data_IF_392051422659
#
_entry.id   IF_392051422659
#
_cell.length_a   1.000
_cell.length_b   1.000
_cell.length_c   1.000
_cell.angle_alpha   90.00
_cell.angle_beta   90.00
_cell.angle_gamma   90.00
#
_symmetry.space_group_name_H-M   'P 1'
#
loop_
_entity.id
_entity.type
_entity.pdbx_description
1 polymer ?
#
# COMPACT_ATOMS: atom_id res chain seq x y z
N UNK A 1 -21.09 -16.92 -24.68
CA UNK A 1 -22.20 -15.36 -24.66
C UNK A 1 -21.58 -14.88 -24.09
N UNK A 2 -22.12 -13.79 -25.43
CA UNK A 2 -21.63 -11.88 -25.29
C UNK A 2 -22.28 -11.20 -24.56
N UNK A 3 -21.28 -10.94 -22.98
CA UNK A 3 -21.84 -9.72 -21.88
C UNK A 3 -22.17 -8.54 -22.76
N UNK A 4 -23.53 -8.31 -23.49
CA UNK A 4 -23.65 -6.91 -23.82
C UNK A 4 -23.77 -6.34 -21.98
N UNK A 5 -21.88 -5.82 -22.35
CA UNK A 5 -22.25 -4.60 -21.38
C UNK A 5 -22.93 -3.43 -21.67
N UNK A 6 -24.21 -3.03 -21.09
CA UNK A 6 -24.90 -1.78 -20.99
C UNK A 6 -24.08 -1.08 -20.42
N UNK A 7 -23.08 -0.12 -21.15
CA UNK A 7 -22.25 1.31 -20.45
C UNK A 7 -23.71 2.06 -20.50
N UNK A 8 -23.80 2.17 -19.18
CA UNK A 8 -24.43 3.26 -18.30
C UNK A 8 -23.70 4.86 -18.90
N UNK A 9 -24.23 5.79 -19.97
CA UNK A 9 -23.57 6.75 -20.31
C UNK A 9 -23.82 7.50 -18.71
N UNK A 10 -23.27 8.35 -18.44
CA UNK A 10 -23.31 9.05 -17.19
C UNK A 10 -24.49 10.11 -17.24
N UNK A 11 -25.38 9.47 -17.67
CA UNK A 11 -26.87 10.69 -17.31
C UNK A 11 -26.40 11.27 -15.94
N UNK A 12 -25.92 12.91 -16.33
CA UNK A 12 -25.72 14.10 -14.92
C UNK A 12 -26.14 14.16 -13.61
N UNK A 13 -27.47 13.62 -13.84
CA UNK A 13 -28.52 13.39 -12.97
C UNK A 13 -28.72 12.38 -12.18
N UNK A 14 -28.19 11.12 -12.48
CA UNK A 14 -28.57 9.97 -10.63
C UNK A 14 -27.60 10.94 -9.91
N UNK A 15 -28.60 10.27 -8.76
CA UNK A 15 -28.31 10.15 -7.25
C UNK A 15 -26.90 9.37 -6.93
N UNK A 16 -26.52 9.84 -6.53
CA UNK A 16 -24.55 9.01 -6.15
C UNK A 16 -25.24 7.48 -5.36
N UNK A 17 -26.57 7.53 -4.66
CA UNK A 17 -27.24 6.32 -4.24
C UNK A 17 -28.23 5.70 -5.09
N UNK A 18 -28.71 6.14 -6.08
CA UNK A 18 -29.46 5.50 -6.77
C UNK A 18 -28.50 4.65 -8.00
N UNK A 19 -27.23 5.01 -7.97
CA UNK A 19 -26.29 4.05 -9.12
C UNK A 19 -25.84 3.06 -8.26
N UNK A 20 -25.69 3.36 -6.81
CA UNK A 20 -25.07 2.15 -5.99
C UNK A 20 -26.49 1.04 -5.65
N UNK A 21 -27.82 1.36 -5.85
CA UNK A 21 -28.68 0.89 -5.61
C UNK A 21 -28.92 -0.21 -7.23
N UNK A 22 -28.87 0.47 -7.69
CA UNK A 22 -28.43 -0.27 -9.35
C UNK A 22 -27.14 -1.48 -9.12
N UNK A 23 -26.89 -1.14 -9.22
CA UNK A 23 -25.22 -1.86 -8.79
C UNK A 23 -25.47 -3.27 -8.03
N UNK A 24 -26.32 -2.95 -6.66
CA UNK A 24 -26.39 -3.88 -5.69
C UNK A 24 -27.21 -4.90 -6.32
N UNK A 25 -28.17 -4.54 -6.83
CA UNK A 25 -29.50 -5.26 -7.57
C UNK A 25 -29.15 -6.65 -8.76
N UNK A 26 -27.90 -5.70 -9.35
CA UNK A 26 -26.85 -6.19 -10.45
C UNK A 26 -26.12 -7.70 -9.86
N UNK A 27 -25.26 -7.29 -8.36
CA UNK A 27 -24.71 -8.05 -7.50
C UNK A 27 -25.31 -9.04 -7.16
N UNK A 28 -26.74 -8.91 -6.34
CA UNK A 28 -27.60 -9.87 -5.87
C UNK A 28 -27.98 -10.55 -7.37
N UNK A 29 -28.50 -10.03 -8.70
CA UNK A 29 -28.62 -10.98 -9.56
C UNK A 29 -27.54 -12.24 -9.84
N UNK A 30 -26.00 -11.77 -9.89
CA UNK A 30 -24.86 -12.35 -9.88
C UNK A 30 -24.37 -13.49 -9.19
N UNK A 31 -24.78 -13.23 -7.53
CA UNK A 31 -24.39 -14.03 -6.60
C UNK A 31 -25.50 -14.75 -6.71
N UNK A 32 -26.94 -14.88 -7.10
CA UNK A 32 -27.63 -15.81 -6.48
C UNK A 32 -27.60 -16.70 -8.18
N UNK A 33 -26.95 -16.53 -9.36
CA UNK A 33 -26.49 -17.52 -10.14
C UNK A 33 -25.21 -18.34 -10.22
N UNK A 34 -24.51 -17.50 -9.21
CA UNK A 34 -22.90 -18.06 -8.60
C UNK A 34 -23.06 -19.35 -7.60
N UNK A 35 -24.11 -18.89 -6.69
CA UNK A 35 -24.42 -19.93 -5.42
C UNK A 35 -25.64 -20.02 -4.99
N UNK A 36 -25.71 -21.41 -4.30
CA UNK A 36 -26.72 -21.47 -3.94
C UNK A 36 -26.81 -21.25 -2.67
N UNK A 37 -25.98 -21.11 -1.46
CA UNK A 37 -25.75 -20.44 -0.86
C UNK A 37 -24.82 -19.47 -0.16
N UNK A 38 -24.96 -18.52 0.31
CA UNK A 38 -24.15 -17.39 0.19
C UNK A 38 -24.41 -16.76 1.64
N UNK A 39 -23.19 -15.74 2.14
CA UNK A 39 -23.44 -15.36 3.20
C UNK A 39 -22.96 -13.86 2.85
N UNK A 40 -23.20 -12.86 3.61
CA UNK A 40 -23.35 -11.22 3.50
C UNK A 40 -21.78 -10.71 3.20
N UNK A 41 -20.91 -11.23 3.31
CA UNK A 41 -19.13 -10.74 2.79
C UNK A 41 -19.69 -11.57 1.36
N UNK A 42 -20.08 -12.48 0.54
CA UNK A 42 -20.10 -12.44 -0.10
C UNK A 42 -20.83 -11.26 -1.14
N UNK A 43 -21.86 -11.01 -0.72
CA UNK A 43 -22.55 -9.91 -1.30
C UNK A 43 -21.61 -8.43 -1.12
N UNK A 44 -20.93 -8.44 -0.24
CA UNK A 44 -20.05 -7.46 0.34
C UNK A 44 -19.10 -7.47 -0.56
N UNK A 45 -18.16 -8.19 -0.59
CA UNK A 45 -17.38 -8.64 -1.85
C UNK A 45 -17.54 -8.56 -3.25
N UNK A 46 -18.20 -8.59 -3.76
CA UNK A 46 -18.45 -8.45 -5.03
C UNK A 46 -19.55 -7.34 -5.32
N UNK A 47 -20.38 -6.38 -4.62
CA UNK A 47 -20.78 -4.93 -4.57
C UNK A 47 -19.50 -4.31 -4.58
N UNK A 48 -18.83 -4.14 -3.61
CA UNK A 48 -17.29 -3.64 -3.41
C UNK A 48 -16.29 -3.84 -4.91
N UNK A 49 -16.32 -5.00 -5.62
CA UNK A 49 -15.92 -5.19 -6.65
C UNK A 49 -16.27 -4.41 -7.34
N UNK A 50 -17.61 -4.93 -8.17
CA UNK A 50 -18.24 -3.76 -8.77
C UNK A 50 -18.61 -2.42 -9.15
N UNK A 51 -18.21 -1.75 -7.66
CA UNK A 51 -18.39 -0.44 -7.11
C UNK A 51 -17.34 -0.03 -8.13
N UNK A 52 -15.64 -0.55 -7.71
CA UNK A 52 -14.71 -0.25 -7.90
C UNK A 52 -14.25 -0.10 -9.57
N UNK A 53 -14.83 -1.38 -10.43
CA UNK A 53 -15.23 -1.36 -11.82
C UNK A 53 -15.75 -0.31 -12.55
N UNK A 54 -16.65 -0.01 -11.86
CA UNK A 54 -17.39 1.39 -12.16
C UNK A 54 -16.62 2.66 -11.79
N UNK A 55 -15.78 2.98 -11.74
CA UNK A 55 -15.35 3.48 -11.10
C UNK A 55 -15.82 4.55 -9.16
N UNK A 56 -16.36 3.72 -8.83
CA UNK A 56 -17.30 4.50 -7.83
C UNK A 56 -16.42 3.85 -6.34
N UNK A 57 -16.53 4.91 -5.37
CA UNK A 57 -15.88 4.80 -4.22
C UNK A 57 -16.99 2.89 -3.65
N UNK A 58 -15.70 2.74 -2.87
CA UNK A 58 -16.24 1.34 -2.06
C UNK A 58 -17.14 1.86 -1.30
N UNK A 59 -17.57 0.54 -0.56
CA UNK A 59 -18.68 1.44 0.95
C UNK A 59 -18.47 0.32 1.78
N UNK A 60 -18.65 0.51 3.63
CA UNK A 60 -18.36 -0.07 4.37
C UNK A 60 -19.74 -1.10 4.16
N UNK A 61 -19.75 -2.34 5.10
CA UNK A 61 -20.59 -3.19 5.23
C UNK A 61 -22.67 -2.77 5.80
N UNK A 62 -21.88 -1.51 6.65
CA UNK A 62 -22.86 -1.31 7.38
C UNK A 62 -24.04 0.03 6.25
N UNK A 63 -23.46 0.32 5.36
CA UNK A 63 -23.73 0.81 4.32
C UNK A 63 -24.31 -0.15 3.22
N UNK A 64 -23.97 -0.94 2.89
CA UNK A 64 -24.42 -1.92 2.19
C UNK A 64 -25.57 -2.22 2.80
N UNK A 65 -26.02 -2.88 3.71
CA UNK A 65 -26.78 -3.50 5.14
C UNK A 65 -28.05 -2.27 4.32
N UNK A 66 -27.95 -0.69 4.79
CA UNK A 66 -28.82 -0.14 4.25
C UNK A 66 -29.32 -0.02 2.88
N UNK A 67 -28.56 -0.47 2.12
CA UNK A 67 -28.92 -0.20 0.40
C UNK A 67 -29.96 -1.62 0.65
N UNK A 68 -29.49 -2.88 0.75
CA UNK A 68 -30.26 -3.64 1.32
C UNK A 68 -31.73 -3.56 1.84
N UNK A 69 -31.90 -3.32 3.10
CA UNK A 69 -33.04 -2.84 3.79
C UNK A 69 -33.86 -1.83 3.04
N UNK A 70 -33.25 -0.63 1.90
CA UNK A 70 -34.30 0.26 1.22
C UNK A 70 -34.39 -0.74 -0.11
N UNK A 71 -34.05 -2.14 -1.12
CA UNK A 71 -34.20 -2.29 -1.75
C UNK A 71 -35.33 -3.51 -1.45
N UNK A 72 -35.81 -3.90 0.17
CA UNK A 72 -36.30 -4.45 0.54
C UNK A 72 -37.99 -4.00 0.86
N UNK A 73 -37.78 -2.98 1.78
CA UNK A 73 -38.56 -1.68 2.47
C UNK A 73 -39.48 -0.77 1.96
N UNK A 74 -38.45 -0.14 1.00
CA UNK A 74 -38.72 1.27 0.82
C UNK A 74 -39.15 0.70 -1.03
N UNK A 75 -38.25 -0.14 -1.85
CA UNK A 75 -38.28 -0.09 -3.08
C UNK A 75 -39.10 -1.80 -3.45
N UNK A 76 -39.07 -2.23 -2.55
CA UNK A 76 -40.11 -3.48 -2.40
C UNK A 76 -39.41 -4.57 -3.68
N UNK A 77 -38.85 -4.57 -4.21
CA UNK A 77 -38.20 -5.46 -5.18
C UNK A 77 -36.94 -6.38 -5.01
N UNK A 78 -36.26 -6.39 -3.77
CA UNK A 78 -36.28 -7.83 -3.38
C UNK A 78 -36.95 -8.28 -2.38
N UNK A 79 -37.26 -9.66 -1.96
CA UNK A 79 -37.38 -10.30 -0.34
C UNK A 79 -35.94 -11.12 0.08
N UNK A 80 -35.85 -10.93 1.31
CA UNK A 80 -34.93 -12.29 2.02
C UNK A 80 -34.67 -13.33 2.66
N UNK A 81 -34.71 -14.33 2.49
CA UNK A 81 -34.67 -15.63 3.31
C UNK A 81 -33.22 -14.84 4.42
N UNK A 82 -33.75 -14.80 5.68
CA UNK A 82 -32.25 -15.38 6.57
C UNK A 82 -32.80 -16.52 7.62
N UNK A 83 -31.46 -17.35 8.20
CA UNK A 83 -31.71 -18.25 9.09
C UNK A 83 -30.14 -18.18 10.40
N UNK A 84 -30.26 -17.40 10.95
CA UNK A 84 -29.12 -17.88 12.40
C UNK A 84 -28.81 -19.08 12.18
N UNK A 85 -27.46 -19.20 12.15
CA UNK A 85 -27.32 -21.25 12.57
C UNK A 85 -26.43 -21.22 14.00
N UNK A 86 -26.04 -19.81 14.67
CA UNK A 86 -25.62 -20.09 15.97
C UNK A 86 -24.21 -19.31 15.80
N UNK A 87 -23.86 -18.88 16.86
CA UNK A 87 -22.84 -18.49 16.99
C UNK A 87 -21.48 -18.52 16.00
N UNK A 88 -21.01 -19.89 15.95
CA UNK A 88 -19.85 -20.91 15.51
C UNK A 88 -20.32 -20.36 13.40
N UNK A 89 -21.22 -20.90 13.31
CA UNK A 89 -22.11 -21.35 11.96
C UNK A 89 -22.41 -19.87 11.20
N UNK A 90 -22.57 -18.82 11.77
CA UNK A 90 -22.74 -17.54 11.01
C UNK A 90 -24.25 -17.66 10.93
N UNK A 91 -24.86 -16.66 9.62
CA UNK A 91 -26.32 -16.59 9.34
C UNK A 91 -26.25 -16.86 8.07
N UNK A 92 -27.16 -18.00 7.40
CA UNK A 92 -27.50 -18.43 5.99
C UNK A 92 -28.61 -17.52 5.51
N UNK A 93 -28.00 -16.45 4.27
CA UNK A 93 -28.81 -15.99 3.87
C UNK A 93 -29.06 -15.42 2.16
N UNK A 94 -30.13 -15.28 1.68
CA UNK A 94 -30.24 -15.49 0.19
C UNK A 94 -31.76 -14.45 -0.30
N UNK A 95 -31.39 -13.73 -1.33
CA UNK A 95 -31.96 -12.32 -1.58
C UNK A 95 -32.73 -13.13 -3.04
N UNK A 96 -33.73 -12.89 -2.49
CA UNK A 96 -34.78 -13.30 -4.45
C UNK A 96 -35.17 -11.69 -4.50
N UNK A 97 -34.41 -11.33 -6.05
CA UNK A 97 -35.14 -10.52 -6.72
C UNK A 97 -36.69 -10.53 -7.31
N UNK A 98 -37.49 -9.51 -6.26
CA UNK A 98 -38.77 -9.69 -7.08
C UNK A 98 -39.22 -10.00 -8.29
N UNK A 99 -38.83 -9.11 -9.59
CA UNK A 99 -38.67 -9.19 -10.72
C UNK A 99 -37.45 -9.04 -11.38
N UNK A 100 -37.76 -9.26 -12.96
CA UNK A 100 -36.52 -8.95 -13.60
C UNK A 100 -35.35 -8.32 -13.24
N UNK A 101 -34.15 -8.42 -13.54
CA UNK A 101 -33.38 -7.21 -13.16
C UNK A 101 -33.95 -5.48 -13.78
N UNK A 102 -34.30 -5.97 -14.78
CA UNK A 102 -34.20 -4.87 -15.91
C UNK A 102 -35.73 -3.89 -14.84
N UNK A 103 -36.45 -4.59 -14.34
CA UNK A 103 -38.15 -4.09 -14.10
C UNK A 103 -37.56 -3.47 -13.01
N UNK A 104 -36.53 -4.24 -12.12
CA UNK A 104 -35.63 -3.43 -10.89
C UNK A 104 -35.19 -2.23 -10.93
N UNK A 105 -34.47 -2.12 -12.25
CA UNK A 105 -33.85 -0.78 -12.42
C UNK A 105 -34.61 0.40 -13.04
N UNK A 106 -36.05 0.04 -13.83
CA UNK A 106 -36.97 0.76 -13.77
C UNK A 106 -37.74 1.11 -12.54
N UNK A 107 -38.10 0.58 -11.85
CA UNK A 107 -38.57 1.13 -10.31
C UNK A 107 -37.65 1.74 -9.61
N UNK A 108 -36.68 1.21 -9.39
CA UNK A 108 -35.76 2.43 -8.85
C UNK A 108 -35.53 3.86 -9.55
N UNK A 109 -34.95 3.86 -10.51
CA UNK A 109 -35.39 5.37 -11.44
C UNK A 109 -36.20 5.86 -10.95
N UNK A 110 -37.60 5.66 -11.38
CA UNK A 110 -38.91 5.79 -11.25
C UNK A 110 -39.19 6.81 -9.44
N UNK A 111 -38.85 5.68 -8.34
CA UNK A 111 -38.89 6.19 -6.71
C UNK A 111 -37.89 7.70 -6.91
N UNK A 112 -36.91 7.34 -7.44
CA UNK A 112 -35.79 8.69 -7.28
C UNK A 112 -36.50 10.10 -8.38
N UNK A 113 -36.86 9.73 -8.89
CA UNK A 113 -37.76 10.83 -10.09
C UNK A 113 -38.85 11.50 -9.81
N UNK A 114 -39.56 10.70 -8.96
CA UNK A 114 -40.85 10.80 -8.12
C UNK A 114 -40.04 11.90 -6.55
N UNK A 115 -39.34 11.33 -6.28
CA UNK A 115 -39.06 11.85 -4.88
C UNK A 115 -37.84 13.23 -5.00
N UNK A 116 -37.16 13.31 -6.66
CA UNK A 116 -36.95 14.75 -6.94
C UNK A 116 -38.42 15.55 -6.99
N UNK A 117 -39.48 15.36 -7.99
CA UNK A 117 -40.82 15.92 -8.00
C UNK A 117 -41.13 16.11 -6.71
N UNK A 118 -41.65 15.55 -5.53
CA UNK A 118 -41.81 16.05 -4.85
C UNK A 118 -41.24 16.59 -3.94
N UNK A 119 -39.88 16.66 -3.96
CA UNK A 119 -39.03 17.83 -3.03
C UNK A 119 -39.05 19.60 -4.11
N UNK A 120 -39.60 19.54 -5.03
CA UNK A 120 -39.60 20.50 -6.30
C UNK A 120 -41.31 21.28 -5.44
N UNK A 121 -42.35 19.82 -5.80
CA UNK A 121 -43.53 20.38 -4.96
C UNK A 121 -43.57 21.36 -3.72
N UNK A 122 -42.71 20.19 -2.86
CA UNK A 122 -42.96 21.07 -1.24
C UNK A 122 -41.91 22.48 -1.19
N UNK A 123 -41.12 22.78 -2.33
CA UNK A 123 -40.78 24.22 -2.13
C UNK A 123 -41.04 25.17 -2.86
N UNK A 124 -42.27 24.36 -3.68
CA UNK A 124 -43.00 25.32 -4.56
C UNK A 124 -44.65 26.08 -3.73
N UNK A 125 -44.59 25.21 -2.83
CA UNK A 125 -46.10 25.23 -1.83
C UNK A 125 -45.62 26.22 -0.93
N UNK A 126 -44.18 25.60 -0.10
CA UNK A 126 -43.71 26.47 1.02
C UNK A 126 -43.40 27.87 0.53
N UNK A 127 -43.57 28.14 -0.58
CA UNK A 127 -43.11 29.28 -1.31
C UNK A 127 -44.40 30.12 -1.23
N UNK A 128 -45.32 29.48 -1.71
CA UNK A 128 -46.60 29.87 -1.90
C UNK A 128 -47.85 30.17 -0.81
N UNK A 129 -47.47 29.16 0.20
CA UNK A 129 -47.96 29.44 1.71
C UNK A 129 -47.02 30.31 2.82
N UNK A 130 -45.83 31.02 2.31
CA UNK A 130 -45.26 31.89 2.57
C UNK A 130 -45.94 33.28 1.98
N UNK A 131 -46.20 33.45 0.80
CA UNK A 131 -46.48 34.65 0.31
C UNK A 131 -48.12 34.67 0.71
N UNK A 132 -48.81 33.74 0.48
CA UNK A 132 -50.31 33.73 0.91
C UNK A 132 -50.64 34.27 2.90
N UNK A 133 -49.23 34.24 3.86
CA UNK A 133 -49.07 34.22 5.10
C UNK A 133 -48.69 35.48 5.22
N UNK A 134 -48.10 36.22 4.10
CA UNK A 134 -47.78 37.80 3.84
C UNK A 134 -48.96 38.83 3.11
N UNK A 135 -50.46 38.32 3.81
CA UNK A 135 -51.45 39.17 3.68
C UNK A 135 -51.51 40.31 5.08
N UNK A 136 -50.77 41.53 4.65
CA UNK A 136 -50.62 42.36 5.71
C UNK A 136 -49.22 43.50 4.68
N UNK A 137 -48.92 42.66 3.74
CA UNK A 137 -48.22 43.84 2.54
C UNK A 137 -47.70 43.77 1.28
N UNK A 138 -49.41 44.45 0.73
CA UNK A 138 -48.62 44.49 -0.94
C UNK A 138 -48.59 43.78 -1.70
N UNK A 139 -49.47 42.96 -2.78
CA UNK A 139 -49.47 41.99 -3.09
C UNK A 139 -48.50 41.98 -4.11
N UNK A 140 -47.30 40.94 -4.19
CA UNK A 140 -46.41 40.91 -5.40
C UNK A 140 -47.16 40.61 -6.43
N UNK A 141 -47.93 41.29 -7.37
CA UNK A 141 -47.91 40.94 -8.94
C UNK A 141 -46.55 40.83 -9.39
N UNK A 142 -46.59 39.77 -10.73
CA UNK A 142 -45.33 39.66 -11.43
C UNK A 142 -44.32 40.59 -11.89
N UNK A 143 -43.32 39.84 -12.25
CA UNK A 143 -42.25 40.47 -12.65
C UNK A 143 -42.24 41.60 -13.49
N UNK A 144 -43.14 42.91 -13.44
CA UNK A 144 -42.24 43.95 -14.49
C UNK A 144 -41.99 44.79 -14.06
N UNK A 145 -40.79 45.21 -14.10
CA UNK A 145 -40.05 46.02 -13.78
C UNK A 145 -40.10 47.40 -13.74
N UNK A 146 -40.33 48.27 -12.76
CA UNK A 146 -40.80 49.87 -12.79
C UNK A 146 -39.61 50.30 -11.47
N UNK A 147 -39.08 51.29 -11.78
CA UNK A 147 -38.12 52.18 -11.07
C UNK A 147 -38.98 53.38 -10.47
N UNK A 148 -38.52 53.88 -9.34
CA UNK A 148 -38.99 54.79 -8.99
C UNK A 148 -39.93 55.03 -7.40
N UNK A 149 -39.72 54.98 -7.03
CA UNK A 149 -40.09 55.32 -5.13
C UNK A 149 -39.13 54.44 -4.07
N UNK A 150 -37.56 54.38 -3.68
CA UNK A 150 -37.01 53.37 -3.34
C UNK A 150 -35.72 53.63 -2.68
N UNK A 151 -35.49 55.05 -2.74
CA UNK A 151 -34.03 55.64 -2.24
C UNK A 151 -33.64 55.50 -0.82
N UNK A 152 -34.31 55.39 -0.28
CA UNK A 152 -33.88 55.37 1.31
C UNK A 152 -33.63 53.81 1.65
N UNK A 153 -35.17 53.24 1.53
CA UNK A 153 -34.73 51.86 2.03
C UNK A 153 -33.37 50.74 1.16
N UNK A 154 -33.61 51.58 0.10
CA UNK A 154 -32.63 50.40 -1.07
C UNK A 154 -31.27 50.81 -0.24
N UNK A 155 -30.96 51.84 0.30
CA UNK A 155 -29.39 51.97 0.49
C UNK A 155 -28.76 51.19 1.53
N UNK A 156 -29.77 51.21 2.28
CA UNK A 156 -29.53 50.53 3.63
C UNK A 156 -29.38 48.48 2.93
N UNK A 157 -30.59 48.15 2.77
CA UNK A 157 -30.59 46.94 2.38
C UNK A 157 -29.71 46.16 1.09
N UNK A 158 -29.27 47.56 0.22
CA UNK A 158 -27.93 47.65 -0.45
C UNK A 158 -26.27 47.12 0.06
N UNK A 159 -26.18 48.18 1.39
CA UNK A 159 -24.66 47.78 2.14
C UNK A 159 -24.91 46.71 3.21
N UNK A 160 -26.25 46.08 3.63
CA UNK A 160 -26.32 44.85 3.79
C UNK A 160 -25.98 44.01 2.93
N UNK A 161 -26.70 43.95 1.89
CA UNK A 161 -26.52 42.53 1.17
C UNK A 161 -25.00 42.95 0.54
N UNK A 162 -24.46 43.93 0.22
CA UNK A 162 -22.71 43.96 0.10
C UNK A 162 -21.98 43.52 0.91
N UNK A 163 -22.09 43.75 2.16
CA UNK A 163 -21.79 43.42 3.32
C UNK A 163 -21.84 41.39 3.07
N UNK A 164 -22.73 41.06 3.24
CA UNK A 164 -22.76 39.21 3.35
C UNK A 164 -22.43 38.87 1.94
N UNK A 165 -22.12 39.37 0.78
CA UNK A 165 -21.65 39.10 -0.25
C UNK A 165 -19.69 38.87 -0.11
N UNK A 166 -19.31 40.30 0.56
CA UNK A 166 -18.21 39.96 0.72
C UNK A 166 -17.90 39.04 1.70
N UNK A 167 -18.36 38.68 3.07
CA UNK A 167 -18.49 37.89 3.49
C UNK A 167 -18.64 36.47 3.25
N UNK A 168 -19.66 35.99 2.14
CA UNK A 168 -19.58 34.77 1.45
C UNK A 168 -18.47 34.77 0.78
N UNK A 169 -17.85 35.30 0.10
CA UNK A 169 -16.86 35.93 -1.13
C UNK A 169 -15.66 35.26 0.09
N UNK A 170 -15.08 36.07 1.47
CA UNK A 170 -14.19 35.97 1.93
C UNK A 170 -13.98 34.19 2.82
N UNK A 171 -15.00 33.83 2.94
CA UNK A 171 -15.26 32.37 3.32
C UNK A 171 -15.29 31.68 2.26
N UNK A 172 -15.40 31.70 0.88
CA UNK A 172 -14.87 31.03 -0.35
C UNK A 172 -13.62 30.88 -0.71
N UNK A 173 -12.62 31.94 0.31
CA UNK A 173 -11.55 32.15 -0.18
C UNK A 173 -10.48 31.24 0.44
N UNK A 174 -11.12 30.46 1.82
CA UNK A 174 -10.65 30.02 2.58
C UNK A 174 -9.02 30.27 3.10
N UNK A 175 -8.77 31.00 4.00
CA UNK A 175 -7.39 32.09 3.96
C UNK A 175 -6.71 30.95 5.22
N UNK A 176 -5.54 31.25 5.60
CA UNK A 176 -4.95 30.49 6.37
C UNK A 176 -4.94 30.72 7.77
N UNK A 177 -5.09 32.99 7.86
CA UNK A 177 -4.61 33.37 8.62
C UNK A 177 -6.01 33.87 9.28
N UNK A 178 -6.67 33.94 10.33
CA UNK A 178 -7.86 34.00 11.33
C UNK A 178 -7.84 35.93 11.14
N UNK A 179 -6.58 36.62 11.14
CA UNK A 179 -6.26 38.25 10.95
C UNK A 179 -7.04 38.49 10.06
N UNK A 180 -7.10 37.67 8.70
CA UNK A 180 -7.71 38.24 7.46
C UNK A 180 -9.66 38.91 8.07
N UNK A 181 -9.98 38.24 8.57
CA UNK A 181 -11.07 38.56 9.21
C UNK A 181 -11.19 40.11 8.99
N UNK A 182 -10.80 40.50 9.81
CA UNK A 182 -10.79 42.37 10.12
C UNK A 182 -10.77 43.31 9.07
N UNK A 183 -10.22 42.32 8.00
CA UNK A 183 -10.80 43.15 6.27
C UNK A 183 -12.19 43.62 6.49
N UNK A 184 -13.51 42.57 6.66
CA UNK A 184 -14.89 42.20 6.51
C UNK A 184 -15.18 43.80 7.06
N UNK A 185 -14.17 44.35 8.41
CA UNK A 185 -14.83 45.51 9.43
C UNK A 185 -14.42 46.77 9.09
N UNK A 186 -13.71 46.57 7.83
CA UNK A 186 -13.06 47.81 7.10
C UNK A 186 -14.30 48.10 6.20
N UNK A 187 -14.14 50.05 6.27
CA UNK A 187 -15.38 51.21 5.73
C UNK A 187 -15.14 50.60 4.22
N UNK A 188 -14.74 49.86 3.39
CA UNK A 188 -14.45 49.73 2.03
C UNK A 188 -15.56 49.50 1.34
N UNK A 189 -15.76 49.80 -0.13
CA UNK A 189 -16.63 49.04 -0.80
C UNK A 189 -16.51 48.10 -1.58
N UNK A 190 -17.55 47.06 -1.94
CA UNK A 190 -17.26 45.71 -1.63
C UNK A 190 -16.38 45.54 -3.30
N UNK A 191 -16.21 46.13 -4.45
CA UNK A 191 -15.12 45.68 -5.13
C UNK A 191 -14.24 45.82 -4.80
N UNK A 192 -13.04 47.03 -4.20
CA UNK A 192 -11.78 47.64 -3.22
C UNK A 192 -11.82 46.37 -2.31
N UNK A 193 -12.61 45.98 -1.25
CA UNK A 193 -12.26 45.02 -0.32
C UNK A 193 -12.32 43.23 -1.41
N UNK A 194 -13.27 43.11 -2.28
CA UNK A 194 -12.92 42.00 -3.16
C UNK A 194 -11.18 41.94 -3.70
N UNK A 195 -11.10 43.12 -4.45
CA UNK A 195 -9.25 43.45 -4.74
C UNK A 195 -8.25 43.58 -3.97
N UNK A 196 -8.61 43.71 -2.65
CA UNK A 196 -7.60 43.25 -1.39
C UNK A 196 -7.55 41.48 -0.84
N UNK A 197 -8.71 40.91 -0.76
CA UNK A 197 -8.87 39.92 -0.55
C UNK A 197 -8.31 38.66 -1.35
N UNK A 198 -8.30 38.97 -3.16
CA UNK A 198 -7.11 38.67 -4.20
C UNK A 198 -6.04 38.71 -3.87
N UNK A 199 -5.93 40.12 -3.71
CA UNK A 199 -3.75 40.29 -3.39
C UNK A 199 -3.75 39.15 -2.13
N UNK A 200 -4.28 39.33 -1.23
CA UNK A 200 -3.77 38.72 -0.42
C UNK A 200 -3.85 37.02 -0.21
N UNK A 201 -4.88 36.40 -0.72
CA UNK A 201 -4.82 35.08 -1.20
C UNK A 201 -4.22 34.57 -2.09
N UNK A 202 -3.57 35.46 -2.95
CA UNK A 202 -2.23 35.66 -4.11
C UNK A 202 -0.74 35.37 -3.56
N UNK A 203 -0.84 36.01 -2.76
CA UNK A 203 0.18 36.32 -1.48
C UNK A 203 0.77 35.13 -0.62
N UNK A 204 -0.56 34.46 0.20
CA UNK A 204 -0.46 33.41 0.68
C UNK A 204 -0.09 32.16 0.10
N UNK A 205 -0.83 32.09 -1.18
CA UNK A 205 -0.44 30.86 -1.95
C UNK A 205 1.22 30.85 -2.69
N UNK A 206 1.43 32.05 -2.95
CA UNK A 206 2.89 32.23 -2.63
C UNK A 206 4.00 31.93 -1.78
N UNK A 207 3.70 32.25 -0.72
CA UNK A 207 4.63 31.88 0.78
C UNK A 207 4.10 30.50 0.81
N UNK A 208 3.26 29.60 0.72
CA UNK A 208 3.00 28.23 0.86
C UNK A 208 3.65 27.38 -0.37
N UNK A 209 3.58 27.77 -1.79
CA UNK A 209 4.44 27.24 -2.68
C UNK A 209 5.81 27.38 -2.15
N UNK A 210 6.15 28.36 -1.79
CA UNK A 210 7.57 28.60 -0.88
C UNK A 210 8.10 27.61 0.06
N UNK A 211 7.05 27.50 0.73
CA UNK A 211 7.36 26.28 1.66
C UNK A 211 7.30 25.15 1.94
N UNK A 212 6.38 24.62 0.68
CA UNK A 212 6.30 23.35 0.41
C UNK A 212 7.90 22.99 -0.55
N UNK A 213 8.56 23.67 -1.61
CA UNK A 213 9.91 23.74 -1.99
C UNK A 213 10.86 23.61 -0.97
N UNK A 214 10.82 24.41 0.43
CA UNK A 214 11.69 24.04 1.49
C UNK A 214 11.70 22.92 1.84
N UNK A 215 10.85 22.45 2.35
CA UNK A 215 10.18 20.76 2.91
C UNK A 215 10.91 19.98 2.05
N UNK A 216 10.47 19.93 0.46
CA UNK A 216 11.43 19.03 -0.08
C UNK A 216 12.37 19.05 -0.32
N UNK A 217 13.27 20.54 -0.07
CA UNK A 217 14.79 20.50 -0.50
C UNK A 217 15.69 20.09 0.95
N UNK A 218 14.31 20.31 2.38
CA UNK A 218 15.13 19.16 3.54
C UNK A 218 14.82 17.88 3.48
N UNK A 219 13.61 17.25 2.69
CA UNK A 219 14.12 15.73 2.49
C UNK A 219 15.23 15.41 1.49
N UNK A 220 15.41 16.24 0.41
CA UNK A 220 16.74 16.04 -0.11
C UNK A 220 18.32 15.95 0.53
N UNK A 221 18.28 17.29 0.68
CA UNK A 221 19.24 17.56 1.67
C UNK A 221 19.72 16.05 2.40
N UNK A 222 18.73 16.11 3.57
CA UNK A 222 18.89 14.70 4.36
C UNK A 222 19.22 12.86 3.69
N UNK A 223 18.82 13.16 1.92
CA UNK A 223 18.79 11.90 1.62
C UNK A 223 20.30 11.93 0.82
N UNK A 224 20.86 13.12 0.61
CA UNK A 224 22.45 13.41 0.07
C UNK A 224 23.17 13.29 1.18
N UNK A 225 23.01 13.74 2.47
CA UNK A 225 23.71 13.62 3.76
C UNK A 225 23.69 11.39 4.14
N UNK A 226 22.63 11.04 3.84
CA UNK A 226 22.85 9.70 3.49
C UNK A 226 23.47 9.17 2.61
N UNK A 227 23.40 9.66 1.74
CA UNK A 227 24.33 9.34 0.54
C UNK A 227 25.90 9.25 1.05
N UNK A 228 26.38 10.29 1.35
CA UNK A 228 27.30 10.98 1.80
C UNK A 228 28.38 9.57 2.98
N UNK A 229 27.29 9.52 3.95
CA UNK A 229 27.81 8.78 5.25
C UNK A 229 27.52 7.22 4.66
N UNK A 230 27.38 6.85 3.88
CA UNK A 230 27.27 5.27 3.34
C UNK A 230 28.42 5.24 2.56
N UNK A 231 28.60 5.94 1.50
CA UNK A 231 29.96 6.46 0.88
C UNK A 231 31.11 5.95 1.44
N UNK A 232 31.13 7.25 2.63
CA UNK A 232 32.41 6.97 3.42
C UNK A 232 32.83 5.99 4.06
N UNK A 233 31.29 5.23 4.59
CA UNK A 233 31.42 3.62 5.53
C UNK A 233 32.53 2.62 4.53
N UNK A 234 31.75 2.86 3.16
CA UNK A 234 31.98 2.35 2.33
C UNK A 234 33.30 2.35 2.00
N UNK A 235 33.94 3.02 1.91
CA UNK A 235 35.66 3.57 1.62
C UNK A 235 36.55 3.65 3.18
N UNK A 236 35.91 3.60 3.84
CA UNK A 236 36.61 2.98 5.26
C UNK A 236 36.84 1.33 5.34
N UNK A 237 35.76 0.44 4.63
CA UNK A 237 35.31 -0.78 4.48
C UNK A 237 36.68 -1.21 3.53
N UNK A 238 36.70 -0.76 2.17
CA UNK A 238 37.30 -0.72 1.29
C UNK A 238 38.69 -1.09 2.13
N UNK A 239 39.43 0.05 2.50
CA UNK A 239 40.64 0.52 3.12
C UNK A 239 41.14 -0.29 3.70
N UNK A 240 39.92 -1.12 4.79
CA UNK A 240 40.06 -2.62 5.77
C UNK A 240 40.30 -3.61 5.02
N UNK A 241 40.55 -3.92 3.77
CA UNK A 241 40.46 -5.05 3.10
C UNK A 241 39.34 -5.82 2.37
N UNK A 242 38.14 -5.28 2.40
CA UNK A 242 36.87 -5.85 1.83
C UNK A 242 37.18 -6.05 0.06
N UNK A 243 36.30 -6.87 -0.02
CA UNK A 243 36.18 -7.24 -1.67
C UNK A 243 35.26 -6.11 -2.48
N UNK A 244 35.10 -4.90 -2.91
CA UNK A 244 34.77 -4.39 -3.72
C UNK A 244 33.04 -4.34 -3.49
N UNK A 245 32.84 -5.57 -4.68
CA UNK A 245 31.72 -5.94 -5.16
C UNK A 245 30.35 -6.24 -4.65
N UNK A 246 30.88 -6.78 -3.71
CA UNK A 246 29.83 -7.29 -2.31
C UNK A 246 29.27 -6.32 -1.28
N UNK A 247 30.19 -5.48 -1.16
CA UNK A 247 30.20 -4.49 -0.17
C UNK A 247 29.27 -3.37 -0.86
N UNK A 248 29.38 -2.73 -2.13
CA UNK A 248 28.26 -2.10 -3.38
C UNK A 248 26.33 -2.80 -3.11
N UNK A 249 26.75 -3.71 -3.56
CA UNK A 249 25.42 -4.50 -3.11
C UNK A 249 24.49 -4.10 -1.93
N UNK A 250 25.27 -4.26 -0.74
CA UNK A 250 24.86 -4.40 0.52
C UNK A 250 24.61 -2.67 1.23
N UNK A 251 25.54 -1.81 0.16
CA UNK A 251 25.60 0.00 0.96
C UNK A 251 24.47 0.20 0.01
N UNK A 252 23.86 -0.63 -0.83
CA UNK A 252 22.73 0.08 -1.92
C UNK A 252 21.34 -0.41 -1.04
N UNK A 253 21.56 -1.63 -0.72
CA UNK A 253 20.48 -2.08 0.46
C UNK A 253 20.22 -1.67 1.13
N UNK A 254 21.09 -0.95 2.04
CA UNK A 254 20.75 -0.17 3.27
C UNK A 254 20.27 1.08 2.79
N UNK A 255 20.70 1.49 1.68
CA UNK A 255 20.48 2.82 1.16
C UNK A 255 18.85 2.64 0.57
N UNK A 256 18.42 1.97 0.29
CA UNK A 256 16.91 1.68 -0.19
C UNK A 256 16.21 1.59 1.03
N UNK A 257 16.80 0.83 2.22
CA UNK A 257 15.87 0.61 3.35
C UNK A 257 15.89 1.95 3.82
N UNK A 258 16.59 2.56 4.05
CA UNK A 258 16.71 4.05 5.14
C UNK A 258 16.50 5.24 3.68
N UNK A 259 15.76 4.83 2.81
CA UNK A 259 16.03 6.32 2.09
C UNK A 259 14.99 7.49 2.18
N UNK A 260 13.57 6.55 3.20
CA UNK A 260 12.55 7.59 3.48
C UNK A 260 12.78 7.84 4.86
N UNK A 261 13.86 7.06 5.59
CA UNK A 261 13.45 7.17 7.08
C UNK A 261 15.58 7.77 7.28
N UNK A 262 16.08 8.92 6.68
CA UNK A 262 17.20 9.18 6.80
C UNK A 262 17.80 9.23 8.20
N UNK A 263 16.74 9.71 9.13
CA UNK A 263 17.13 10.34 10.26
C UNK A 263 18.12 8.86 11.47
N UNK A 264 17.26 8.11 10.73
CA UNK A 264 18.40 6.58 11.97
C UNK A 264 19.64 6.52 11.99
N UNK A 265 20.25 6.69 10.53
CA UNK A 265 21.56 6.88 9.91
C UNK A 265 22.00 8.28 10.20
N UNK A 266 21.69 9.72 9.94
CA UNK A 266 22.28 10.63 10.23
C UNK A 266 22.64 11.10 11.53
N UNK A 267 21.32 10.82 12.44
CA UNK A 267 21.21 10.85 14.19
C UNK A 267 22.00 9.88 15.04
N UNK A 268 23.26 9.69 14.61
CA UNK A 268 24.26 8.66 15.24
C UNK A 268 24.12 8.51 16.50
N UNK A 269 23.93 9.93 17.39
CA UNK A 269 24.26 10.40 18.77
C UNK A 269 22.65 9.78 19.48
N UNK A 270 21.55 9.58 18.32
CA UNK A 270 20.14 9.48 19.31
C UNK A 270 20.00 7.69 18.88
N UNK A 271 20.46 7.46 17.42
CA UNK A 271 19.88 5.93 16.76
C UNK A 271 21.44 4.79 16.78
N UNK A 272 21.44 3.95 17.00
CA UNK A 272 22.44 3.06 17.17
C UNK A 272 22.40 2.02 15.97
N UNK A 273 21.56 2.56 14.64
CA UNK A 273 21.28 1.59 13.39
C UNK A 273 22.75 1.91 12.67
N UNK A 274 23.53 3.01 12.61
CA UNK A 274 24.74 3.13 11.64
C UNK A 274 25.51 2.06 12.52
N UNK A 275 26.02 2.34 13.80
CA UNK A 275 26.66 1.47 14.23
C UNK A 275 26.55 -0.53 13.98
N UNK A 276 25.53 -0.77 14.31
CA UNK A 276 24.83 -1.85 14.41
C UNK A 276 25.30 -2.40 12.73
N UNK A 277 25.56 -2.04 11.69
CA UNK A 277 25.17 -1.78 10.46
C UNK A 277 26.97 -1.97 10.41
N UNK A 278 28.01 -1.24 11.01
CA UNK A 278 28.82 -1.78 11.03
C UNK A 278 29.43 -2.73 11.50
N UNK A 279 28.72 -3.30 12.46
CA UNK A 279 29.34 -4.23 13.31
C UNK A 279 28.79 -5.32 12.41
N UNK A 280 27.61 -5.64 11.95
CA UNK A 280 27.23 -6.68 11.22
C UNK A 280 28.24 -6.85 10.21
N UNK A 281 28.72 -5.81 9.72
CA UNK A 281 29.69 -6.08 8.05
C UNK A 281 31.17 -6.94 8.76
N UNK A 282 31.32 -6.23 10.40
CA UNK A 282 32.44 -6.43 10.85
C UNK A 282 32.75 -8.17 11.41
N UNK A 283 31.37 -8.72 11.85
CA UNK A 283 31.00 -9.81 12.14
C UNK A 283 31.36 -10.99 11.12
N UNK A 284 30.75 -10.53 9.56
CA UNK A 284 30.41 -11.09 8.63
C UNK A 284 31.98 -11.45 7.87
N UNK A 285 33.06 -10.44 8.15
CA UNK A 285 34.26 -10.56 7.98
C UNK A 285 35.17 -11.36 8.92
N UNK A 286 34.75 -11.78 9.83
CA UNK A 286 35.38 -12.39 11.14
C UNK A 286 35.47 -13.77 10.95
N UNK A 287 34.51 -14.15 10.80
CA UNK A 287 33.62 -15.17 10.10
C UNK A 287 34.15 -15.89 9.16
N UNK A 288 34.53 -14.93 7.74
CA UNK A 288 35.11 -15.56 6.87
C UNK A 288 36.62 -15.97 7.01
N UNK A 289 37.35 -14.87 7.74
CA UNK A 289 38.58 -15.27 8.51
C UNK A 289 38.92 -16.52 9.58
N UNK A 290 37.81 -17.17 10.07
CA UNK A 290 38.06 -18.21 10.44
C UNK A 290 37.96 -19.32 9.60
N UNK A 291 37.21 -19.22 8.93
CA UNK A 291 36.73 -20.31 8.08
C UNK A 291 37.79 -20.80 6.90
N UNK A 292 38.79 -20.13 6.93
CA UNK A 292 40.27 -20.37 6.22
C UNK A 292 41.01 -20.64 6.39
N UNK A 293 41.37 -21.19 7.59
CA UNK A 293 42.07 -21.62 8.27
C UNK A 293 41.61 -23.42 8.78
N UNK A 294 40.20 -23.42 9.22
CA UNK A 294 39.73 -24.54 9.95
C UNK A 294 39.01 -25.46 9.00
N UNK A 295 38.93 -24.91 7.82
CA UNK A 295 38.32 -25.93 6.41
C UNK A 295 39.41 -27.07 6.06
N UNK A 296 40.28 -26.45 6.04
CA UNK A 296 41.78 -27.45 5.35
C UNK A 296 42.01 -28.86 6.13
N UNK A 297 41.83 -28.44 7.50
CA UNK A 297 42.22 -29.58 8.50
C UNK A 297 40.84 -30.19 9.04
N UNK A 298 39.78 -29.78 8.93
CA UNK A 298 38.88 -30.56 8.48
C UNK A 298 38.26 -31.63 7.39
N UNK A 299 38.84 -31.13 6.03
CA UNK A 299 38.33 -32.03 5.10
C UNK A 299 39.48 -33.36 4.83
N UNK A 300 40.81 -32.49 5.48
CA UNK A 300 42.15 -33.58 5.48
C UNK A 300 41.37 -34.97 6.94
N UNK A 301 40.99 -34.16 7.73
CA UNK A 301 40.27 -35.49 8.53
C UNK A 301 39.25 -35.91 8.37
N UNK A 302 38.50 -35.33 7.64
CA UNK A 302 37.25 -36.65 6.85
C UNK A 302 37.83 -37.00 5.94
N UNK A 303 38.80 -36.91 4.84
CA UNK A 303 39.12 -37.59 3.89
C UNK A 303 39.70 -38.68 4.52
N UNK A 304 40.97 -38.55 5.87
CA UNK A 304 41.78 -39.43 5.86
C UNK A 304 40.86 -40.56 6.83
N UNK A 305 39.63 -40.16 7.28
CA UNK A 305 38.47 -41.32 8.09
C UNK A 305 37.70 -42.02 7.18
N UNK A 306 37.77 -41.22 5.92
CA UNK A 306 36.77 -42.34 4.65
C UNK A 306 37.85 -43.07 4.09
N UNK A 307 39.29 -42.69 4.12
CA UNK A 307 39.79 -43.67 3.13
C UNK A 307 40.62 -44.70 4.00
N UNK A 308 40.57 -44.55 5.73
CA UNK A 308 40.62 -45.88 6.40
C UNK A 308 39.98 -46.70 6.22
N UNK A 309 38.74 -46.59 6.62
CA UNK A 309 37.51 -47.09 6.09
C UNK A 309 37.48 -47.96 4.67
N UNK A 310 37.59 -46.79 4.01
CA UNK A 310 37.40 -48.21 2.71
C UNK A 310 38.54 -49.13 2.66
N UNK A 311 39.55 -48.94 3.17
CA UNK A 311 41.14 -49.59 3.15
C UNK A 311 41.35 -50.70 4.28
N UNK A 312 40.84 -50.93 5.14
CA UNK A 312 40.76 -51.52 6.09
C UNK A 312 40.56 -52.84 6.09
N UNK A 313 40.03 -53.12 4.83
CA UNK A 313 40.48 -55.23 4.24
C UNK A 313 41.03 -55.08 3.76
N UNK A 314 42.00 -54.15 3.65
CA UNK A 314 43.46 -54.62 2.24
C UNK A 314 44.88 -54.86 2.99
N UNK A 315 45.04 -53.84 4.42
CA UNK A 315 46.04 -54.22 5.18
C UNK A 315 45.90 -53.74 7.02
N UNK A 316 46.72 -54.20 7.83
CA UNK A 316 46.57 -54.23 9.06
C UNK A 316 46.27 -52.07 8.95
N UNK A 317 45.42 -52.11 10.47
CA UNK A 317 44.87 -50.96 10.54
C UNK A 317 46.10 -50.00 10.88
N UNK A 318 47.20 -50.32 11.67
CA UNK A 318 48.40 -49.81 12.28
C UNK A 318 49.13 -49.19 11.30
N UNK A 319 49.46 -50.17 10.18
CA UNK A 319 50.08 -50.10 8.86
C UNK A 319 48.90 -48.97 8.03
N UNK A 320 47.94 -48.88 7.96
CA UNK A 320 47.11 -48.17 6.97
C UNK A 320 46.99 -46.29 7.52
N UNK A 321 46.87 -46.63 8.90
CA UNK A 321 47.26 -45.13 9.43
C UNK A 321 48.24 -44.14 8.95
N UNK A 322 49.42 -45.05 8.82
CA UNK A 322 50.85 -44.67 8.93
C UNK A 322 50.52 -44.30 7.59
N UNK A 323 50.62 -45.04 6.53
CA UNK A 323 50.56 -44.63 5.18
C UNK A 323 49.35 -43.61 4.65
N UNK A 324 48.52 -44.20 4.79
CA UNK A 324 47.36 -42.94 4.49
C UNK A 324 47.76 -41.19 4.96
N UNK A 325 48.41 -41.12 6.71
CA UNK A 325 48.81 -40.15 6.91
C UNK A 325 49.88 -39.51 6.14
N UNK A 326 51.00 -40.35 5.54
CA UNK A 326 52.02 -40.17 4.94
C UNK A 326 51.40 -39.37 3.90
N UNK A 327 50.59 -40.18 2.86
CA UNK A 327 50.34 -39.37 1.58
C UNK A 327 49.18 -38.57 1.56
N UNK A 328 48.49 -38.18 2.50
CA UNK A 328 47.66 -36.99 2.82
C UNK A 328 49.06 -35.44 2.78
N UNK A 329 49.74 -35.62 3.85
CA UNK A 329 50.74 -35.02 4.09
C UNK A 329 51.32 -34.33 2.75
N UNK A 330 51.63 -35.11 1.62
CA UNK A 330 52.45 -34.76 0.72
C UNK A 330 51.78 -34.27 -0.25
N UNK A 331 50.39 -33.82 -0.18
CA UNK A 331 49.54 -33.09 -1.16
C UNK A 331 49.56 -31.73 -1.03
N UNK A 332 49.54 -31.12 -1.76
CA UNK A 332 49.07 -29.53 -1.90
C UNK A 332 48.08 -29.17 -1.30
N UNK A 333 46.75 -29.72 -2.34
CA UNK A 333 45.38 -29.65 -2.23
C UNK A 333 44.95 -31.00 -2.18
N UNK A 334 43.77 -31.32 -0.92
CA UNK A 334 42.82 -32.15 -0.45
C UNK A 334 41.29 -31.81 -1.50
N UNK A 335 41.12 -32.88 -2.08
CA UNK A 335 39.25 -32.68 -2.54
C UNK A 335 38.69 -33.96 -2.40
N UNK A 336 37.10 -33.64 -2.31
CA UNK A 336 36.55 -35.01 -1.85
C UNK A 336 36.10 -35.80 -3.01
N UNK A 337 36.10 -35.33 -4.31
CA UNK A 337 35.17 -35.96 -5.71
C UNK A 337 37.00 -37.04 -5.58
N UNK A 338 37.82 -36.47 -4.96
CA UNK A 338 39.02 -38.01 -5.14
C UNK A 338 39.08 -38.50 -4.74
N UNK A 339 38.63 -38.59 -3.57
CA UNK A 339 38.47 -39.62 -2.40
C UNK A 339 38.40 -41.13 -2.77
N UNK A 340 37.33 -41.23 -3.48
CA UNK A 340 36.39 -42.70 -3.79
C UNK A 340 37.35 -43.40 -5.29
N UNK A 341 37.97 -42.45 -6.20
CA UNK A 341 38.81 -43.06 -7.02
C UNK A 341 40.19 -42.70 -7.58
N UNK A 342 40.74 -41.87 -7.73
CA UNK A 342 41.91 -41.29 -7.77
C UNK A 342 43.02 -41.69 -6.39
N UNK A 343 42.41 -41.33 -5.12
CA UNK A 343 43.02 -41.41 -4.21
C UNK A 343 43.22 -43.17 -3.54
N UNK A 344 41.92 -43.59 -3.45
CA UNK A 344 41.39 -44.64 -3.17
C UNK A 344 43.01 -45.75 -4.04
N UNK A 345 42.75 -45.93 -5.08
CA UNK A 345 43.85 -46.23 -6.14
C UNK A 345 45.09 -45.88 -6.19
N UNK A 346 45.70 -44.91 -5.81
CA UNK A 346 46.91 -44.71 -5.55
C UNK A 346 47.25 -45.09 -4.19
N UNK A 347 46.48 -45.57 -3.65
CA UNK A 347 46.47 -45.97 -1.81
C UNK A 347 46.96 -47.17 -2.22
N UNK A 348 46.20 -47.88 -2.85
CA UNK A 348 45.61 -49.63 -3.12
C UNK A 348 47.47 -50.02 -3.61
N UNK A 349 47.32 -49.32 -4.51
CA UNK A 349 48.54 -49.40 -5.32
C UNK A 349 50.44 -49.34 -4.38
N UNK A 350 50.23 -48.32 -4.09
CA UNK A 350 51.42 -48.36 -2.65
C UNK A 350 51.23 -49.25 -1.83
N UNK A 351 50.08 -49.99 -0.86
CA UNK A 351 49.68 -51.00 -0.19
C UNK A 351 50.20 -52.39 -0.58
N UNK A 352 49.68 -52.58 -2.35
CA UNK A 352 50.53 -54.07 -2.65
C UNK A 352 51.50 -53.98 -2.94
N UNK A 353 52.34 -52.77 -3.97
CA UNK A 353 53.65 -52.59 -4.02
C UNK A 353 54.83 -52.90 -2.66
N UNK A 354 54.08 -52.35 -1.56
CA UNK A 354 54.82 -52.95 -0.20
C UNK A 354 55.06 -54.63 0.26
N UNK A 355 53.10 -54.88 -0.14
CA UNK A 355 53.53 -56.57 0.18
C UNK A 355 54.07 -57.20 -0.86
N UNK A 356 54.57 -57.07 -1.76
CA UNK A 356 55.47 -57.73 -3.02
C UNK A 356 56.99 -57.03 -2.45
N UNK A 357 57.11 -56.24 -1.98
CA UNK A 357 58.67 -56.11 -1.15
C UNK A 357 59.26 -56.70 -0.33
N UNK A 358 57.77 -56.72 0.70
CA UNK A 358 57.74 -57.73 2.25
C UNK A 358 58.21 -59.34 1.62
N UNK A 359 57.04 -59.90 0.42
CA UNK A 359 56.99 -60.84 -0.07
C UNK A 359 58.49 -61.35 -0.39
N UNK A 360 59.30 -60.42 -1.08
CA UNK A 360 60.56 -60.81 -1.54
C UNK A 360 61.51 -61.10 -0.63
N UNK A 361 61.87 -59.90 0.17
CA UNK A 361 62.56 -60.19 1.74
C UNK A 361 62.69 -61.33 2.03
N UNK A 362 61.73 -62.11 2.45
CA UNK A 362 61.55 -63.73 2.78
C UNK A 362 61.82 -64.42 1.77
N UNK A 363 62.01 -64.59 0.53
CA UNK A 363 62.05 -65.22 -0.70
C UNK A 363 63.54 -65.38 -0.96
N UNK A 364 64.32 -64.22 -0.15
CA UNK A 364 65.69 -64.10 -1.01
C UNK A 364 66.71 -64.21 0.34
N UNK A 365 66.08 -64.75 1.79
CA UNK A 365 66.81 -65.41 2.83
C UNK A 365 66.69 -66.70 2.95
N UNK A 366 66.28 -67.63 2.15
CA UNK A 366 65.85 -69.03 2.06
C UNK A 366 67.39 -69.31 1.10
#
# INVERSE_FOLDING_TARGET
MKSHFISFKNNPYSSKSQHKLIVLVSTLSYVNRQYKKYVQSNIFYYFNKNLKRNGQTTVTLKTMQNYLYKLEKELKVTTNYYKHLGVNCGTEIYYKLKYPKKECYNIINRYFKEKKEARFKSRVNAYLEWKENKNGNVGFGECISNKNNKDIREKTNKGIIEKQQLKKYFNKCNFLSKKTLSILDLNLNKDKAIEVLKIIKKIELNLTKHKNNLSQNYSETKKNQLKKILSDTQQQLEQKGHYPNNLKVYIQDIYEKYKNKPHFIIENQKYKDLSNIKIKLEKSIERKKESSGSNHERIKINIFNILIEQLKKESEIKFLKTTVKNYLNKKNKLEYNKVFDKYYWELLKIIKNKKYCVGIKYASNI
#
